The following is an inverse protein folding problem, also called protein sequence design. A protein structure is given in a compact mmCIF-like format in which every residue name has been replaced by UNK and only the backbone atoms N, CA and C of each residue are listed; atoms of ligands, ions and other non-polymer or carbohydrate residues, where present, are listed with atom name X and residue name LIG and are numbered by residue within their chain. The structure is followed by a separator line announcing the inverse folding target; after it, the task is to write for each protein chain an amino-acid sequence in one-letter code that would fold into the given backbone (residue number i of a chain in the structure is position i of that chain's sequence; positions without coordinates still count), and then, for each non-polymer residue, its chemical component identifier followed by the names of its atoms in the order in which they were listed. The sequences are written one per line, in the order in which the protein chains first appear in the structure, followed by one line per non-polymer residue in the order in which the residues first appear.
data_IF_800365102797
#
_entry.id   IF_800365102797
#
_cell.length_a   1.000
_cell.length_b   1.000
_cell.length_c   1.000
_cell.angle_alpha   90.00
_cell.angle_beta   90.00
_cell.angle_gamma   90.00
#
_symmetry.space_group_name_H-M   'P 1'
#
loop_
_entity.id
_entity.type
_entity.pdbx_description
1 polymer ?
#
# COMPACT_ATOMS: atom_id res chain seq x y z
N UNK A 1 6.07 -0.86 -11.62
CA UNK A 1 7.23 -1.59 -10.87
C UNK A 1 8.49 -0.70 -11.99
N UNK A 2 9.75 -0.18 -11.37
CA UNK A 2 11.03 -0.01 -12.19
C UNK A 2 12.06 -0.91 -11.81
N UNK A 3 12.97 -0.62 -13.01
CA UNK A 3 14.09 -1.57 -12.80
C UNK A 3 15.64 -0.69 -13.46
N UNK A 4 16.90 -0.76 -13.10
CA UNK A 4 17.70 0.22 -13.94
C UNK A 4 18.31 -0.32 -15.12
N UNK A 5 18.68 0.33 -16.05
CA UNK A 5 19.35 0.60 -17.28
C UNK A 5 20.68 1.52 -17.27
N UNK A 6 21.31 1.12 -17.36
CA UNK A 6 22.56 2.33 -18.03
C UNK A 6 22.70 3.17 -16.08
N UNK A 7 22.18 2.86 -14.92
CA UNK A 7 21.80 4.13 -14.06
C UNK A 7 21.34 4.43 -13.47
N UNK A 8 20.35 4.71 -14.38
CA UNK A 8 18.64 5.22 -14.71
C UNK A 8 17.47 4.53 -14.40
N UNK A 9 16.59 4.78 -13.84
CA UNK A 9 15.27 4.21 -13.47
C UNK A 9 14.40 4.02 -14.62
N UNK A 10 13.86 3.09 -15.40
CA UNK A 10 13.24 2.59 -16.29
C UNK A 10 12.19 1.95 -15.73
N UNK A 11 11.18 2.12 -16.98
CA UNK A 11 9.65 1.46 -16.86
C UNK A 11 10.03 0.68 -18.18
N UNK A 12 8.75 -0.85 -17.67
CA UNK A 12 9.00 -1.92 -18.61
C UNK A 12 8.34 -1.68 -19.79
N UNK A 13 9.23 -2.10 -20.98
CA UNK A 13 8.47 -1.72 -22.47
C UNK A 13 9.41 -3.63 -22.86
N UNK A 14 8.21 -3.33 -23.98
CA UNK A 14 8.13 -4.94 -24.42
C UNK A 14 9.45 -5.59 -24.97
N UNK A 15 10.19 -6.72 -24.62
CA UNK A 15 11.43 -7.24 -25.18
C UNK A 15 12.56 -6.96 -24.53
N UNK A 16 12.30 -5.67 -23.73
CA UNK A 16 13.47 -5.40 -23.37
C UNK A 16 13.64 -6.37 -21.28
N UNK A 17 15.47 -5.56 -21.58
CA UNK A 17 15.99 -6.24 -20.29
C UNK A 17 16.60 -5.34 -19.28
N UNK A 18 16.38 -5.79 -17.92
CA UNK A 18 17.50 -4.44 -17.16
C UNK A 18 17.86 -4.96 -15.87
N UNK A 19 18.14 -4.44 -14.86
CA UNK A 19 19.08 -4.83 -13.70
C UNK A 19 17.74 -4.88 -12.88
N UNK A 20 17.46 -5.47 -11.70
CA UNK A 20 16.86 -5.10 -10.53
C UNK A 20 17.23 -4.17 -9.32
N UNK A 21 16.82 -3.07 -8.69
CA UNK A 21 17.52 -2.27 -7.86
C UNK A 21 17.73 -3.34 -6.69
N UNK A 22 16.94 -4.33 -6.31
CA UNK A 22 17.52 -4.62 -5.16
C UNK A 22 18.44 -5.91 -4.88
N UNK A 23 18.53 -6.76 -5.57
CA UNK A 23 19.26 -7.69 -6.01
C UNK A 23 20.22 -7.78 -7.16
N UNK A 24 20.73 -6.68 -8.07
CA UNK A 24 21.22 -7.02 -8.94
C UNK A 24 21.20 -7.58 -10.33
N UNK A 25 20.06 -8.50 -10.07
CA UNK A 25 19.35 -9.75 -11.13
C UNK A 25 18.54 -9.15 -12.37
N UNK A 26 19.37 -9.90 -13.48
CA UNK A 26 18.52 -9.83 -14.59
C UNK A 26 17.04 -9.50 -14.80
N UNK A 27 16.38 -8.56 -14.87
CA UNK A 27 14.73 -8.55 -14.83
C UNK A 27 14.28 -8.55 -16.55
N UNK A 28 13.11 -9.25 -16.89
CA UNK A 28 12.96 -9.06 -18.03
C UNK A 28 11.03 -7.91 -18.48
N UNK A 29 10.81 -7.49 -19.01
CA UNK A 29 9.76 -6.69 -19.30
C UNK A 29 9.00 -7.82 -19.79
N UNK A 30 7.69 -7.23 -18.76
CA UNK A 30 6.38 -8.30 -18.78
C UNK A 30 5.33 -7.27 -19.39
N UNK A 31 5.02 -7.51 -20.60
CA UNK A 31 4.05 -6.43 -21.36
C UNK A 31 3.38 -6.89 -22.50
N UNK A 32 2.26 -7.59 -21.69
CA UNK A 32 0.37 -8.48 -22.46
C UNK A 32 -0.55 -7.22 -22.24
N UNK A 33 -1.59 -7.53 -22.90
CA UNK A 33 -2.46 -6.67 -22.71
C UNK A 33 -3.70 -7.11 -21.83
N UNK A 34 -3.17 -7.66 -20.87
CA UNK A 34 -4.39 -8.15 -19.40
C UNK A 34 -3.46 -7.30 -18.69
N UNK A 35 -2.64 -7.69 -18.37
CA UNK A 35 -1.81 -7.06 -16.81
C UNK A 35 -0.88 -5.48 -17.02
N UNK A 36 -0.80 -4.79 -15.99
CA UNK A 36 0.37 -3.75 -16.18
C UNK A 36 1.82 -4.20 -16.63
N UNK A 37 2.28 -3.37 -16.93
CA UNK A 37 3.38 -3.67 -17.72
C UNK A 37 4.25 -3.54 -16.45
N UNK A 38 5.66 -4.46 -16.33
CA UNK A 38 6.34 -4.72 -14.95
C UNK A 38 7.20 -5.26 -15.21
N UNK A 39 8.38 -5.39 -14.66
CA UNK A 39 9.80 -6.20 -14.48
C UNK A 39 9.45 -7.22 -14.01
N UNK A 40 10.00 -8.34 -14.15
CA UNK A 40 9.98 -9.46 -13.38
C UNK A 40 11.46 -10.30 -13.51
N UNK A 41 11.13 -10.98 -13.03
CA UNK A 41 12.82 -11.95 -12.41
C UNK A 41 12.35 -13.42 -13.45
N UNK A 42 13.18 -14.43 -13.82
CA UNK A 42 12.90 -15.68 -14.69
C UNK A 42 12.51 -16.32 -13.79
N UNK A 43 13.31 -16.55 -12.50
CA UNK A 43 13.02 -17.41 -11.91
C UNK A 43 12.15 -17.01 -10.09
N UNK A 44 12.25 -16.49 -9.49
CA UNK A 44 11.74 -16.04 -8.28
C UNK A 44 11.87 -14.86 -8.09
N UNK A 45 11.18 -13.94 -7.93
CA UNK A 45 11.27 -12.92 -7.02
C UNK A 45 12.01 -12.80 -6.01
N UNK A 46 12.70 -11.50 -5.78
CA UNK A 46 13.95 -11.39 -4.63
C UNK A 46 13.09 -10.50 -3.73
N UNK A 47 12.11 -10.14 -3.25
CA UNK A 47 11.38 -9.47 -2.33
C UNK A 47 10.36 -10.19 -2.26
N UNK A 48 10.20 -11.12 -1.56
CA UNK A 48 8.62 -11.97 -0.47
C UNK A 48 7.63 -11.31 -0.73
N UNK A 49 7.80 -10.02 -0.34
CA UNK A 49 6.50 -9.15 -0.29
C UNK A 49 5.87 -8.38 -1.75
N UNK A 50 6.77 -8.76 -2.73
CA UNK A 50 6.18 -8.36 -4.04
C UNK A 50 4.70 -8.75 -4.57
N UNK A 51 3.93 -8.25 -4.56
CA UNK A 51 2.47 -8.12 -5.07
C UNK A 51 2.37 -7.92 -6.58
N UNK A 52 1.58 -8.93 -7.58
CA UNK A 52 1.17 -8.29 -8.33
C UNK A 52 1.09 -6.97 -8.61
N UNK A 53 1.10 -5.73 -9.47
CA UNK A 53 0.50 -4.16 -9.62
C UNK A 53 -0.48 -4.44 -10.35
N UNK A 54 -1.78 -3.79 -9.69
CA UNK A 54 -2.73 -3.45 -10.62
C UNK A 54 -3.09 -2.01 -10.81
N UNK A 55 -3.94 -1.59 -11.53
CA UNK A 55 -4.24 -0.19 -12.03
C UNK A 55 -4.54 0.46 -10.65
N UNK A 56 -5.20 -0.04 -9.64
CA UNK A 56 -5.46 0.55 -8.16
C UNK A 56 -4.08 1.24 -7.62
N UNK A 57 -3.01 0.19 -7.46
CA UNK A 57 -1.68 0.53 -6.88
C UNK A 57 -1.05 1.55 -7.92
N UNK A 58 -0.97 1.30 -9.03
CA UNK A 58 -0.63 2.38 -9.80
C UNK A 58 -1.01 3.76 -9.72
N UNK A 59 -2.65 3.72 -9.52
CA UNK A 59 -3.26 5.06 -9.51
C UNK A 59 -2.67 5.65 -8.24
N UNK A 60 -2.57 5.03 -7.46
CA UNK A 60 -2.19 5.44 -6.03
C UNK A 60 -0.24 5.82 -5.63
N UNK A 61 0.12 5.56 -6.15
CA UNK A 61 1.65 5.53 -6.39
C UNK A 61 1.77 6.85 -7.25
N UNK A 62 1.21 7.29 -8.38
CA UNK A 62 1.29 8.27 -9.26
C UNK A 62 0.87 9.72 -8.41
N UNK A 63 0.17 9.56 -7.36
CA UNK A 63 -0.21 11.12 -6.79
C UNK A 63 0.70 11.32 -6.10
N UNK A 64 2.18 10.69 -6.17
CA UNK A 64 3.32 11.03 -5.61
C UNK A 64 4.26 11.11 -6.51
N UNK A 65 5.54 11.80 -6.16
CA UNK A 65 6.88 12.41 -6.77
C UNK A 65 7.21 11.05 -7.23
N UNK A 66 8.06 10.97 -8.12
CA UNK A 66 8.52 9.31 -8.79
C UNK A 66 9.97 8.57 -8.31
N UNK A 67 10.18 9.91 -7.38
CA UNK A 67 11.88 9.62 -6.73
C UNK A 67 11.26 9.04 -5.38
N UNK A 68 9.97 9.57 -4.69
CA UNK A 68 9.64 8.50 -3.47
C UNK A 68 8.96 7.24 -3.82
N UNK A 69 8.46 7.06 -4.94
CA UNK A 69 8.15 5.68 -5.16
C UNK A 69 8.87 4.45 -5.47
N UNK A 70 8.61 3.29 -4.80
CA UNK A 70 9.08 2.08 -5.20
C UNK A 70 10.60 2.06 -4.35
N UNK A 71 10.56 2.89 -3.75
CA UNK A 71 11.35 3.14 -3.11
C UNK A 71 12.70 2.07 -2.44
N UNK A 72 13.82 1.12 -2.47
CA UNK A 72 13.96 0.81 -2.04
C UNK A 72 14.91 0.82 -0.78
N UNK A 73 14.63 0.15 0.36
CA UNK A 73 15.34 0.09 1.93
C UNK A 73 15.67 -1.06 2.24
N UNK A 74 16.74 -0.67 2.83
CA UNK A 74 18.25 -1.98 3.45
C UNK A 74 17.45 -2.04 4.70
N UNK A 75 17.51 -3.09 5.38
CA UNK A 75 17.32 -2.70 7.34
C UNK A 75 18.68 -4.58 7.74
N UNK A 76 19.32 -3.92 8.22
CA UNK A 76 20.56 -5.40 8.49
C UNK A 76 20.90 -5.84 7.10
N UNK A 77 19.97 -7.19 7.24
CA UNK A 77 20.65 -8.34 5.79
C UNK A 77 19.38 -8.04 5.23
N UNK A 78 18.18 -7.61 5.19
CA UNK A 78 16.56 -7.31 4.83
C UNK A 78 16.59 -6.55 3.94
N UNK A 79 16.27 -6.72 2.71
CA UNK A 79 15.97 -5.99 1.64
C UNK A 79 14.37 -6.02 0.95
N UNK A 80 13.96 -4.61 1.43
CA UNK A 80 12.40 -4.68 0.70
C UNK A 80 12.27 -2.99 0.13
N UNK A 81 10.91 -3.23 -1.06
CA UNK A 81 10.64 -2.12 -2.08
C UNK A 81 9.65 -1.47 -1.21
N UNK A 82 9.60 -0.38 -0.77
CA UNK A 82 8.29 0.51 -0.04
C UNK A 82 7.38 0.81 -1.74
N UNK A 83 6.40 0.87 -1.40
CA UNK A 83 5.18 1.47 -2.51
C UNK A 83 5.99 2.48 -2.42
N UNK A 84 5.40 3.40 -1.32
CA UNK A 84 6.18 4.92 -1.24
C UNK A 84 6.93 5.04 0.17
N UNK A 85 7.80 6.00 -0.17
CA UNK A 85 8.56 6.55 0.63
C UNK A 85 9.00 8.30 0.83
N UNK A 86 8.31 8.95 1.50
CA UNK A 86 8.34 10.37 2.20
C UNK A 86 9.59 10.63 3.23
N UNK A 87 10.52 11.30 3.07
CA UNK A 87 11.33 10.93 4.00
C UNK A 87 11.89 9.78 4.61
N UNK A 88 11.11 9.73 6.19
CA UNK A 88 11.18 8.18 6.70
C UNK A 88 10.07 7.89 6.83
N UNK A 89 8.83 8.48 6.46
CA UNK A 89 7.46 7.66 6.36
C UNK A 89 7.57 6.82 5.08
N UNK A 90 6.68 5.71 5.58
CA UNK A 90 6.38 4.53 4.52
C UNK A 90 4.83 4.52 4.41
N UNK A 91 4.44 4.29 3.04
CA UNK A 91 3.24 3.89 2.37
C UNK A 91 2.94 2.76 1.75
N UNK A 92 2.35 1.49 2.36
CA UNK A 92 1.67 0.43 2.02
C UNK A 92 0.19 0.45 1.13
N UNK A 93 0.60 0.10 -0.20
CA UNK A 93 -0.88 -0.02 -0.80
C UNK A 93 -1.43 -1.14 -1.06
N UNK A 94 -2.12 -2.19 -0.49
CA UNK A 94 -2.37 -3.82 -0.03
C UNK A 94 -3.88 -3.86 -1.00
N UNK A 95 -4.04 -4.77 -1.81
CA UNK A 95 -4.88 -4.99 -2.38
C UNK A 95 -5.26 -6.73 -2.02
N UNK A 96 -4.28 -7.47 -2.18
CA UNK A 96 -4.35 -8.88 -1.84
C UNK A 96 -4.53 -9.49 -0.61
N UNK A 97 -5.29 -10.61 -0.24
CA UNK A 97 -4.44 -11.01 0.73
C UNK A 97 -3.78 -10.73 1.59
N UNK A 98 -3.47 -10.76 2.72
CA UNK A 98 -2.17 -10.89 3.32
C UNK A 98 -1.97 -11.54 4.99
N UNK A 99 -0.82 -11.90 5.58
CA UNK A 99 -1.05 -13.14 6.79
C UNK A 99 -1.08 -11.87 7.68
N UNK A 100 -1.39 -12.21 8.84
CA UNK A 100 -1.17 -11.17 10.14
C UNK A 100 0.67 -11.17 10.67
N UNK A 101 1.21 -12.12 9.87
CA UNK A 101 2.50 -12.38 10.47
C UNK A 101 3.33 -11.84 9.28
N UNK A 102 3.16 -11.57 8.50
CA UNK A 102 3.34 -10.01 7.07
C UNK A 102 2.85 -9.06 7.64
N UNK A 103 2.15 -8.63 7.93
CA UNK A 103 1.87 -7.07 8.77
C UNK A 103 2.46 -7.01 9.44
N UNK A 104 3.05 -7.63 10.35
CA UNK A 104 3.86 -7.34 11.93
C UNK A 104 5.41 -7.25 11.44
N UNK A 105 5.52 -8.01 10.41
CA UNK A 105 7.03 -7.95 9.89
C UNK A 105 7.29 -6.27 8.67
N UNK A 106 5.82 -6.21 8.55
CA UNK A 106 6.24 -5.22 7.34
C UNK A 106 6.51 -4.00 8.83
N UNK A 107 5.79 -3.96 9.35
CA UNK A 107 5.33 -2.83 10.56
C UNK A 107 6.39 -2.76 10.86
N UNK A 108 7.06 -4.03 11.29
CA UNK A 108 8.60 -3.93 12.33
C UNK A 108 9.66 -3.15 11.12
N UNK A 109 9.73 -3.40 10.02
CA UNK A 109 10.51 -3.70 9.44
C UNK A 109 10.21 -1.88 8.56
N UNK A 110 9.69 -0.88 8.43
CA UNK A 110 8.99 -0.03 7.96
C UNK A 110 8.92 1.11 9.17
N UNK A 111 8.92 0.46 9.90
CA UNK A 111 8.64 1.16 11.80
C UNK A 111 7.50 2.19 11.55
N UNK A 112 7.71 3.51 10.56
CA UNK A 112 7.10 4.71 10.06
C UNK A 112 6.63 4.63 9.19
N UNK A 113 4.85 3.84 9.25
CA UNK A 113 4.34 3.76 8.05
C UNK A 113 2.72 3.73 8.21
N UNK A 114 1.77 3.75 7.37
CA UNK A 114 0.60 3.38 6.97
C UNK A 114 0.28 2.88 5.95
N UNK A 115 -0.77 2.02 6.68
CA UNK A 115 -1.77 0.99 5.51
C UNK A 115 -2.91 2.00 4.37
N UNK A 116 -2.88 1.73 3.26
CA UNK A 116 -3.70 2.05 2.35
C UNK A 116 -4.43 0.73 1.96
N UNK A 117 -5.76 0.48 1.96
CA UNK A 117 -6.36 -1.04 1.81
C UNK A 117 -7.19 -0.79 0.62
N UNK A 118 -7.36 -1.41 -0.43
CA UNK A 118 -7.90 -1.58 -1.57
C UNK A 118 -9.46 -2.39 -0.96
N UNK A 119 -10.08 -1.53 -0.29
CA UNK A 119 -11.63 -2.17 0.64
C UNK A 119 -13.29 -2.16 -0.60
N UNK A 120 -12.17 -2.31 -1.60
CA UNK A 120 -14.02 -2.05 -3.04
C UNK A 120 -14.98 -3.27 -2.19
N UNK A 121 -14.12 -4.66 -2.05
CA UNK A 121 -15.30 -5.93 -2.31
C UNK A 121 -15.74 -5.85 -0.44
N UNK A 122 -15.62 -4.99 0.27
CA UNK A 122 -15.47 -5.12 1.67
C UNK A 122 -17.13 -4.74 2.06
N UNK A 123 -17.56 -4.89 3.02
CA UNK A 123 -19.10 -4.60 2.94
C UNK A 123 -19.04 -4.32 4.22
N UNK A 124 -19.59 -3.14 4.61
CA UNK A 124 -19.24 -1.92 5.65
C UNK A 124 -20.47 -1.50 5.89
N UNK A 125 -21.15 -1.54 7.39
CA UNK A 125 -22.38 -0.82 7.88
C UNK A 125 -22.27 0.49 8.85
N UNK A 126 -22.10 1.51 8.10
CA UNK A 126 -21.85 3.00 8.95
C UNK A 126 -22.54 2.78 9.72
N UNK A 127 -22.64 3.58 11.26
CA UNK A 127 -23.24 4.76 11.51
C UNK A 127 -22.54 5.92 11.87
N UNK A 128 -23.16 7.02 11.73
CA UNK A 128 -22.79 8.22 11.59
C UNK A 128 -22.92 8.45 13.15
N UNK A 129 -22.23 9.20 13.97
CA UNK A 129 -22.27 9.49 15.47
C UNK A 129 -21.71 11.14 15.15
N UNK A 130 -22.16 11.64 16.33
CA UNK A 130 -21.83 13.42 16.72
C UNK A 130 -20.34 13.75 16.08
N UNK A 131 -19.65 12.82 16.76
CA UNK A 131 -17.70 12.80 16.83
C UNK A 131 -16.99 11.75 16.19
N UNK A 132 -17.55 10.65 15.57
CA UNK A 132 -16.95 9.76 15.08
C UNK A 132 -17.60 9.23 14.42
N UNK A 133 -17.49 8.18 13.07
CA UNK A 133 -17.96 7.16 12.67
C UNK A 133 -18.11 5.64 12.97
N UNK A 134 -19.03 4.91 13.50
CA UNK A 134 -18.73 3.37 14.04
C UNK A 134 -19.15 2.70 13.03
N UNK A 135 -18.34 1.50 12.70
CA UNK A 135 -18.80 0.55 11.76
C UNK A 135 -19.32 -0.89 12.38
N UNK A 136 -20.25 -1.75 11.22
CA UNK A 136 -20.23 -3.37 11.55
C UNK A 136 -19.74 -4.10 10.23
N UNK A 137 -18.88 -4.72 10.25
CA UNK A 137 -17.92 -5.63 9.60
C UNK A 137 -18.77 -7.21 9.31
N UNK A 138 -19.36 -7.39 8.89
CA UNK A 138 -19.91 -8.98 8.77
C UNK A 138 -19.10 -9.82 8.55
N UNK A 139 -18.36 -10.11 7.32
CA UNK A 139 -16.89 -10.90 7.31
C UNK A 139 -16.04 -10.10 7.12
N UNK A 140 -15.14 -10.34 8.54
CA UNK A 140 -13.99 -9.44 8.73
C UNK A 140 -12.46 -10.19 7.88
N UNK A 141 -12.24 -9.56 7.58
CA UNK A 141 -10.35 -9.60 7.64
C UNK A 141 -9.72 -9.88 8.76
N UNK A 142 -9.65 -11.22 9.41
CA UNK A 142 -8.72 -10.93 10.95
C UNK A 142 -7.49 -10.54 10.82
N UNK A 143 -6.48 -10.53 10.02
CA UNK A 143 -5.74 -10.36 10.01
C UNK A 143 -5.01 -8.87 10.35
N UNK A 144 -6.25 -7.83 9.81
CA UNK A 144 -6.28 -6.51 10.30
C UNK A 144 -6.48 -5.96 11.86
N UNK A 145 -6.62 -7.00 12.42
CA UNK A 145 -6.53 -6.14 13.77
C UNK A 145 -5.15 -6.50 14.17
N UNK A 146 -4.03 -7.08 13.53
CA UNK A 146 -2.84 -6.99 14.64
C UNK A 146 -2.31 -5.78 14.19
N UNK A 147 -2.69 -5.14 13.08
CA UNK A 147 -2.35 -3.50 12.59
C UNK A 147 -1.71 -3.25 13.70
N UNK A 148 -0.70 -2.05 13.95
CA UNK A 148 -0.33 -0.80 15.27
C UNK A 148 -0.26 0.33 14.31
N UNK A 149 0.27 0.07 12.53
CA UNK A 149 0.06 1.22 12.00
C UNK A 149 -1.21 1.59 11.89
N UNK A 150 -0.86 2.88 11.29
CA UNK A 150 -2.75 3.44 10.36
C UNK A 150 -3.44 2.95 9.60
N UNK A 151 -4.72 2.12 9.52
CA UNK A 151 -4.95 1.97 8.27
C UNK A 151 -5.86 2.43 8.06
N UNK A 152 -5.75 2.97 6.72
CA UNK A 152 -7.14 3.81 5.52
C UNK A 152 -7.47 2.68 4.63
N UNK A 153 -8.93 2.95 4.48
CA UNK A 153 -9.70 1.62 3.75
C UNK A 153 -10.10 2.88 2.76
N UNK A 154 -9.58 2.58 1.56
CA UNK A 154 -10.30 3.01 0.04
C UNK A 154 -11.46 1.80 -0.32
N UNK A 155 -12.87 2.51 -0.27
CA UNK A 155 -13.69 1.86 -0.83
C UNK A 155 -14.14 2.00 -2.60
N UNK A 156 -13.45 2.66 -3.43
CA UNK A 156 -13.37 2.91 -4.48
C UNK A 156 -14.79 3.43 -5.17
N UNK A 157 -14.98 4.20 -4.23
CA UNK A 157 -16.46 4.66 -4.42
C UNK A 157 -17.78 3.50 -4.77
N UNK A 158 -17.41 2.83 -3.74
CA UNK A 158 -18.35 1.47 -3.80
C UNK A 158 -19.25 1.70 -2.23
N UNK A 159 -18.92 2.38 -1.62
CA UNK A 159 -19.76 2.93 -0.22
C UNK A 159 -19.27 4.12 0.16
N UNK A 160 -18.84 4.71 -0.40
CA UNK A 160 -18.73 6.72 -0.19
C UNK A 160 -18.64 6.87 -2.11
N UNK A 161 -18.07 8.25 -1.72
CA UNK A 161 -18.04 9.06 -3.55
C UNK A 161 -17.01 9.05 -4.06
N UNK A 162 -16.28 7.69 -3.97
CA UNK A 162 -14.99 7.65 -4.46
C UNK A 162 -13.93 8.80 -3.80
N UNK A 163 -13.99 9.80 -3.14
CA UNK A 163 -13.06 11.20 -2.97
C UNK A 163 -12.30 10.65 -1.56
N UNK A 164 -12.70 9.92 -0.53
CA UNK A 164 -12.68 9.47 0.73
C UNK A 164 -12.00 8.39 0.95
N UNK A 165 -11.36 8.59 2.40
CA UNK A 165 -10.67 7.46 3.06
C UNK A 165 -11.45 7.10 4.21
N UNK A 166 -11.55 5.95 4.46
CA UNK A 166 -11.81 5.25 6.25
C UNK A 166 -10.53 5.35 6.60
N UNK A 167 -10.08 6.43 7.54
CA UNK A 167 -9.12 6.27 8.93
C UNK A 167 -9.48 5.20 9.71
N UNK A 168 -9.60 4.10 10.28
CA UNK A 168 -9.75 3.09 11.42
C UNK A 168 -8.76 3.45 12.47
N UNK A 169 -9.77 3.77 13.78
CA UNK A 169 -8.75 4.07 14.78
C UNK A 169 -8.84 2.73 15.81
N UNK A 170 -9.67 1.95 15.71
CA UNK A 170 -10.45 0.58 16.43
C UNK A 170 -11.06 -0.17 15.55
N UNK A 171 -10.83 -1.56 15.34
CA UNK A 171 -10.95 -2.36 15.93
C UNK A 171 -11.39 -3.49 17.10
N UNK A 172 -12.64 -3.96 16.81
CA UNK A 172 -12.55 -5.11 17.69
C UNK A 172 -12.52 -6.11 17.44
N UNK A 173 -12.12 -7.40 18.13
CA UNK A 173 -11.63 -8.57 17.41
C UNK A 173 -12.93 -9.45 17.70
N UNK A 174 -14.39 -8.77 17.17
CA UNK A 174 -14.86 -9.85 17.42
C UNK A 174 -15.84 -10.10 16.06
N UNK A 175 -17.04 -10.61 16.16
CA UNK A 175 -17.59 -11.39 14.78
C UNK A 175 -19.06 -11.31 15.10
N UNK A 176 -19.56 -10.48 14.22
CA UNK A 176 -19.41 -9.22 12.98
C UNK A 176 -18.55 -8.53 14.02
N UNK A 177 -17.08 -7.74 12.96
CA UNK A 177 -16.52 -6.87 13.43
C UNK A 177 -17.17 -5.58 13.72
N UNK A 178 -16.49 -4.71 14.69
CA UNK A 178 -17.45 -3.57 15.35
C UNK A 178 -15.84 -2.90 15.33
N UNK A 179 -16.14 -1.52 15.21
CA UNK A 179 -15.14 -0.28 15.24
C UNK A 179 -15.47 0.81 15.44
N UNK A 180 -14.76 1.68 15.27
CA UNK A 180 -14.97 3.17 14.58
C UNK A 180 -13.83 4.03 13.70
N UNK A 181 -14.02 5.30 13.45
CA UNK A 181 -12.70 5.61 12.82
C UNK A 181 -13.47 7.49 12.21
N UNK A 182 -12.70 7.56 11.18
CA UNK A 182 -13.49 9.04 10.49
C UNK A 182 -13.29 9.26 8.76
N UNK A 183 -13.97 9.70 8.44
CA UNK A 183 -13.84 9.89 7.17
C UNK A 183 -12.95 10.73 6.50
N UNK A 184 -11.64 10.62 5.93
CA UNK A 184 -10.64 11.54 5.15
C UNK A 184 -10.83 12.12 3.84
N UNK A 185 -10.87 13.04 3.69
CA UNK A 185 -11.07 13.25 2.16
C UNK A 185 -9.35 13.60 1.67
N UNK A 186 -9.42 12.24 0.58
CA UNK A 186 -8.14 11.76 -0.49
C UNK A 186 -7.13 13.06 -0.48
N UNK A 187 -7.63 14.31 -0.96
CA UNK A 187 -6.92 15.42 -0.96
C UNK A 187 -6.28 16.04 -0.02
N UNK A 188 -6.83 15.84 1.75
CA UNK A 188 -6.05 16.11 2.92
C UNK A 188 -5.09 14.46 3.17
N UNK A 189 -5.95 13.48 3.04
CA UNK A 189 -4.65 12.14 3.24
C UNK A 189 -3.16 12.90 1.92
N UNK A 190 -3.64 12.95 0.96
CA UNK A 190 -2.56 13.46 0.16
C UNK A 190 -1.47 14.81 0.52
N UNK A 191 -2.51 16.03 1.19
CA UNK A 191 -1.93 16.88 1.45
C UNK A 191 -0.92 16.66 2.45
N UNK A 192 -1.30 16.07 3.81
CA UNK A 192 -0.66 15.46 4.87
C UNK A 192 0.43 14.31 4.56
N UNK A 193 0.70 13.26 3.86
CA UNK A 193 1.50 12.89 3.74
C UNK A 193 2.61 13.21 2.22
N UNK A 194 1.99 13.75 1.19
CA UNK A 194 3.07 14.39 0.12
C UNK A 194 3.34 15.50 0.66
N UNK A 195 3.19 16.37 1.77
CA UNK A 195 3.78 18.08 1.03
C UNK A 195 3.87 18.30 2.69
N UNK A 196 3.34 17.45 4.17
CA UNK A 196 3.74 17.62 5.48
C UNK A 196 3.92 16.70 6.29
N UNK A 197 4.77 15.54 5.60
CA UNK A 197 4.93 14.26 6.55
C UNK A 197 5.30 14.19 7.68
N UNK A 198 6.28 15.55 8.20
CA UNK A 198 6.50 15.49 9.71
C UNK A 198 5.57 15.96 10.12
N UNK A 199 3.94 16.08 10.74
CA UNK A 199 3.21 17.13 11.05
C UNK A 199 2.35 15.10 11.94
N UNK A 200 2.69 14.32 11.52
CA UNK A 200 1.94 12.63 11.78
C UNK A 200 2.43 11.88 13.04
N UNK A 201 3.45 12.12 13.23
CA UNK A 201 4.24 11.72 14.52
C UNK A 201 4.59 12.35 15.69
N UNK A 202 3.19 13.32 15.72
CA UNK A 202 2.87 13.79 17.33
C UNK A 202 1.90 13.13 17.43
#
# INVERSE_FOLDING_TARGET
MYAKRDGERVLAQKGEKAICPMCDGEVIAKCGDINVHHWAHKAADCDTWAEGESEWHLGWKEKFPEDCREVVMKRADTVHRADVRILDFVLEFQRSPITWEEIIERELFYENMAWVICAEKWNFEFTDKETHITFRWKHPRKHWWSAQSPVYLDFCGSQDEGDRLFLVRKFHDKIPCRGWGYWVHKQTFLHNFRDYPLQLVS
#
